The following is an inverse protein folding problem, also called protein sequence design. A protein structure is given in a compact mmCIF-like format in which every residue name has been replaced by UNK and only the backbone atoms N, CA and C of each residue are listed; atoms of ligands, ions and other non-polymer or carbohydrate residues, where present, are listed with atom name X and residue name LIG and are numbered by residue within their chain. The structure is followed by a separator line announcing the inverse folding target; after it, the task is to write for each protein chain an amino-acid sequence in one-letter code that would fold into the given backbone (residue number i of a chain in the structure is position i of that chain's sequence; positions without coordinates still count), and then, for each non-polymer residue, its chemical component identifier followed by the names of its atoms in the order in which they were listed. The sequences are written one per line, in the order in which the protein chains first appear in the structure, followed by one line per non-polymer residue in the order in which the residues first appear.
data_IF_336456381632
#
_entry.id   IF_336456381632
#
_cell.length_a   1.000
_cell.length_b   1.000
_cell.length_c   1.000
_cell.angle_alpha   90.00
_cell.angle_beta   90.00
_cell.angle_gamma   90.00
#
_symmetry.space_group_name_H-M   'P 1'
#
loop_
_entity.id
_entity.type
_entity.pdbx_description
1 polymer ?
#
# COMPACT_ATOMS: atom_id res chain seq x y z
N UNK A 1 -16.06 48.81 -35.93
CA UNK A 1 -15.32 48.33 -34.80
C UNK A 1 -15.79 46.89 -35.42
N UNK A 2 -14.70 46.04 -35.38
CA UNK A 2 -14.34 44.94 -35.87
C UNK A 2 -14.24 43.84 -34.94
N UNK A 3 -14.86 42.85 -34.72
CA UNK A 3 -15.12 41.80 -33.38
C UNK A 3 -13.78 40.36 -34.08
N UNK A 4 -12.37 40.69 -34.17
CA UNK A 4 -11.93 39.55 -34.23
C UNK A 4 -11.85 38.05 -33.57
N UNK A 5 -12.47 36.99 -34.11
CA UNK A 5 -13.11 36.06 -33.11
C UNK A 5 -11.40 34.97 -33.23
N UNK A 6 -10.90 35.08 -31.96
CA UNK A 6 -9.53 34.25 -32.40
C UNK A 6 -9.87 32.88 -32.24
N UNK A 7 -10.42 31.80 -33.44
CA UNK A 7 -10.56 30.50 -33.41
C UNK A 7 -9.07 29.98 -33.08
N UNK A 8 -8.61 29.38 -32.26
CA UNK A 8 -7.63 28.65 -31.60
C UNK A 8 -7.89 27.34 -32.12
N UNK A 9 -7.54 27.31 -33.26
CA UNK A 9 -7.56 25.88 -34.08
C UNK A 9 -6.45 24.86 -33.00
N UNK A 10 -6.83 24.25 -32.44
CA UNK A 10 -6.22 23.17 -31.67
C UNK A 10 -6.66 21.68 -32.63
N UNK A 11 -4.96 21.53 -33.20
CA UNK A 11 -5.06 20.49 -34.04
C UNK A 11 -5.25 18.95 -32.98
N UNK A 12 -6.30 18.65 -32.97
CA UNK A 12 -6.54 17.41 -32.65
C UNK A 12 -5.80 16.05 -33.36
N UNK A 13 -4.95 15.92 -32.66
CA UNK A 13 -4.03 14.47 -33.32
C UNK A 13 -5.52 13.29 -33.26
N UNK A 14 -4.89 12.92 -34.34
CA UNK A 14 -6.42 11.64 -35.07
C UNK A 14 -6.47 10.85 -33.77
N UNK A 15 -7.55 10.35 -33.43
CA UNK A 15 -8.00 9.32 -32.26
C UNK A 15 -7.23 7.85 -32.44
N UNK A 16 -6.64 7.60 -33.80
CA UNK A 16 -6.21 6.44 -33.81
C UNK A 16 -4.53 6.52 -33.38
N UNK A 17 -4.20 7.39 -33.59
CA UNK A 17 -2.69 7.60 -32.87
C UNK A 17 -2.77 7.64 -31.21
N UNK A 18 -4.09 8.00 -30.67
CA UNK A 18 -3.75 8.23 -28.90
C UNK A 18 -4.19 6.49 -28.75
N UNK A 19 -4.84 5.98 -29.34
CA UNK A 19 -4.87 4.36 -28.89
C UNK A 19 -3.60 3.57 -28.82
N UNK A 20 -2.93 4.16 -30.31
CA UNK A 20 -1.30 3.52 -30.80
C UNK A 20 -0.48 3.23 -29.37
N UNK A 21 -0.42 4.97 -28.77
CA UNK A 21 0.61 5.32 -27.70
C UNK A 21 -0.22 5.06 -26.27
N UNK A 22 -1.49 5.13 -26.04
CA UNK A 22 -1.66 4.36 -24.70
C UNK A 22 -1.57 2.67 -25.40
N UNK A 23 -1.48 1.94 -25.74
CA UNK A 23 -0.65 0.63 -26.04
C UNK A 23 0.43 0.62 -26.12
N UNK A 24 0.92 1.54 -26.50
CA UNK A 24 2.41 1.75 -26.57
C UNK A 24 3.03 1.62 -25.13
N UNK A 25 2.45 2.70 -24.52
CA UNK A 25 3.08 3.31 -22.89
C UNK A 25 2.91 1.80 -22.07
N UNK A 26 1.64 1.20 -22.02
CA UNK A 26 1.12 0.07 -21.36
C UNK A 26 1.76 -1.23 -21.73
N UNK A 27 2.19 -1.37 -22.81
CA UNK A 27 3.69 -2.21 -23.14
C UNK A 27 5.13 -2.11 -22.53
N UNK A 28 5.04 -0.96 -22.36
CA UNK A 28 6.60 -0.22 -21.88
C UNK A 28 6.13 -0.48 -20.53
N UNK A 29 5.35 -0.15 -19.71
CA UNK A 29 5.00 -0.27 -17.92
C UNK A 29 5.26 -1.71 -17.94
N UNK A 30 4.62 -2.58 -19.11
CA UNK A 30 4.78 -3.95 -18.64
C UNK A 30 6.58 -4.35 -18.10
N UNK A 31 6.56 -4.43 -19.34
CA UNK A 31 8.20 -4.50 -19.83
C UNK A 31 9.18 -3.85 -18.89
N UNK A 32 9.00 -2.73 -18.41
CA UNK A 32 9.73 -1.83 -17.21
C UNK A 32 9.41 -3.07 -16.01
N UNK A 33 8.08 -3.66 -15.57
CA UNK A 33 7.77 -3.74 -14.28
C UNK A 33 8.39 -5.67 -14.13
N UNK A 34 8.38 -6.52 -15.67
CA UNK A 34 9.15 -7.24 -15.60
C UNK A 34 10.75 -7.42 -15.23
N UNK A 35 11.39 -6.17 -15.43
CA UNK A 35 12.89 -6.03 -15.28
C UNK A 35 12.97 -5.37 -14.03
N UNK A 36 12.60 -5.20 -13.10
CA UNK A 36 12.56 -4.64 -11.64
C UNK A 36 12.70 -6.05 -10.83
N UNK A 37 13.80 -5.65 -9.78
CA UNK A 37 14.47 -6.40 -8.56
C UNK A 37 14.42 -6.04 -7.36
N UNK A 38 13.69 -4.70 -7.42
CA UNK A 38 13.30 -4.08 -6.19
C UNK A 38 11.56 -3.68 -6.39
N UNK A 39 11.39 -3.96 -5.91
CA UNK A 39 9.05 -3.25 -5.55
C UNK A 39 8.69 -3.94 -6.55
N UNK A 40 8.67 -5.72 -7.38
CA UNK A 40 8.52 -5.58 -8.00
C UNK A 40 6.69 -5.82 -7.87
N UNK A 41 6.54 -6.35 -6.62
CA UNK A 41 5.46 -7.10 -6.64
C UNK A 41 4.18 -6.04 -6.63
N UNK A 42 4.25 -4.52 -5.97
CA UNK A 42 3.30 -3.61 -6.18
C UNK A 42 3.74 -2.81 -7.34
N UNK A 43 4.39 -2.85 -8.17
CA UNK A 43 4.64 -2.35 -9.73
C UNK A 43 4.06 -3.53 -10.63
N UNK A 44 3.99 -4.76 -10.63
CA UNK A 44 3.44 -5.96 -10.65
C UNK A 44 1.52 -5.66 -10.77
N UNK A 45 1.37 -5.20 -9.48
CA UNK A 45 -0.27 -5.27 -9.19
C UNK A 45 -0.83 -3.65 -10.04
N UNK A 46 0.09 -2.85 -10.24
CA UNK A 46 -0.66 -1.41 -11.01
C UNK A 46 -0.44 -1.84 -12.51
N UNK A 47 0.88 -2.98 -13.02
CA UNK A 47 1.07 -2.83 -14.44
C UNK A 47 0.06 -3.95 -14.99
N UNK A 48 -0.48 -5.08 -13.87
CA UNK A 48 -1.86 -6.07 -14.15
C UNK A 48 -3.06 -5.12 -14.61
N UNK A 49 -3.26 -4.20 -13.96
CA UNK A 49 -4.38 -2.96 -13.36
C UNK A 49 -4.86 -2.21 -14.77
N UNK A 50 -3.43 -1.94 -15.61
CA UNK A 50 -3.38 -1.29 -16.48
C UNK A 50 -3.19 -1.93 -17.81
N UNK A 51 -3.10 -3.13 -17.80
CA UNK A 51 -3.40 -4.28 -18.69
C UNK A 51 -4.44 -4.74 -19.05
N UNK A 52 -5.13 -4.75 -17.98
CA UNK A 52 -6.69 -5.11 -17.62
C UNK A 52 -7.50 -3.67 -18.47
N UNK A 53 -7.15 -2.74 -18.03
CA UNK A 53 -7.88 -1.41 -18.59
C UNK A 53 -7.89 -1.29 -20.27
N UNK A 54 -6.82 -1.75 -20.35
CA UNK A 54 -5.95 -1.61 -21.88
C UNK A 54 -6.41 -3.04 -22.48
N UNK A 55 -6.98 -3.95 -21.99
CA UNK A 55 -7.40 -4.71 -22.88
C UNK A 55 -9.02 -4.70 -23.08
N UNK A 56 -9.86 -3.70 -22.51
CA UNK A 56 -10.98 -2.88 -22.80
C UNK A 56 -11.06 -2.41 -24.24
N UNK A 57 -9.76 -1.44 -24.33
CA UNK A 57 -10.05 -0.59 -25.41
C UNK A 57 -9.71 -1.62 -26.75
N UNK A 58 -10.61 -1.22 -27.57
CA UNK A 58 -10.58 -1.53 -29.50
C UNK A 58 -9.35 -1.00 -30.09
N UNK A 59 -8.83 -2.27 -30.82
CA UNK A 59 -8.04 -1.90 -31.62
C UNK A 59 -7.94 -0.87 -32.67
N UNK A 60 -9.44 -0.20 -33.08
CA UNK A 60 -9.76 1.02 -33.73
C UNK A 60 -11.02 1.42 -32.52
N UNK A 61 -11.16 2.52 -32.71
CA UNK A 61 -12.82 3.12 -32.25
C UNK A 61 -13.28 3.04 -33.69
N UNK A 62 -14.69 2.80 -33.40
CA UNK A 62 -15.05 2.87 -34.58
C UNK A 62 -15.77 4.47 -34.38
N UNK A 63 -16.25 5.25 -34.98
CA UNK A 63 -16.30 6.64 -35.54
C UNK A 63 -17.38 6.66 -34.70
N UNK A 64 -18.56 6.05 -34.44
CA UNK A 64 -19.97 6.11 -33.94
C UNK A 64 -19.93 6.39 -32.79
N UNK A 65 -18.70 5.81 -32.06
CA UNK A 65 -18.42 5.66 -30.88
C UNK A 65 -17.10 6.85 -30.41
N UNK A 66 -16.40 7.84 -31.28
CA UNK A 66 -15.81 8.88 -30.93
C UNK A 66 -16.36 9.94 -30.18
N UNK A 67 -17.15 9.76 -29.52
CA UNK A 67 -17.57 11.15 -28.58
C UNK A 67 -16.44 12.15 -28.42
N UNK A 68 -16.64 13.24 -27.76
CA UNK A 68 -15.92 14.38 -27.22
C UNK A 68 -15.53 13.90 -25.31
N UNK A 69 -16.63 13.34 -25.00
CA UNK A 69 -16.08 12.52 -23.75
C UNK A 69 -15.09 11.29 -23.34
N UNK A 70 -14.95 10.62 -24.39
CA UNK A 70 -14.47 9.50 -24.41
C UNK A 70 -12.77 10.04 -24.97
N UNK A 71 -13.04 10.72 -26.43
CA UNK A 71 -11.62 11.35 -26.44
C UNK A 71 -11.38 12.12 -25.50
N UNK A 72 -11.46 12.91 -24.23
CA UNK A 72 -11.16 13.64 -22.96
C UNK A 72 -10.86 12.35 -22.29
N UNK A 73 -11.50 11.39 -21.92
CA UNK A 73 -11.02 10.45 -20.83
C UNK A 73 -10.01 9.76 -21.28
N UNK A 74 -9.78 9.63 -22.90
CA UNK A 74 -8.69 8.57 -23.59
C UNK A 74 -7.39 9.45 -23.26
N UNK A 75 -7.67 10.91 -23.83
CA UNK A 75 -6.41 11.68 -23.68
C UNK A 75 -5.89 11.61 -21.87
N UNK A 76 -6.99 12.14 -20.88
CA UNK A 76 -6.22 12.01 -19.60
C UNK A 76 -5.73 10.37 -19.45
N UNK A 77 -6.16 9.50 -20.08
CA UNK A 77 -5.92 7.93 -19.31
C UNK A 77 -4.26 8.15 -19.74
N UNK A 78 -4.28 8.62 -22.01
CA UNK A 78 -2.81 8.34 -21.52
C UNK A 78 -1.72 9.22 -21.22
N UNK A 79 -2.09 10.24 -20.58
CA UNK A 79 -1.31 11.49 -19.32
C UNK A 79 -0.79 10.86 -18.05
N UNK A 80 -1.96 9.82 -17.45
CA UNK A 80 -1.75 9.21 -16.53
C UNK A 80 -0.88 8.20 -16.93
N UNK A 81 -0.89 7.16 -17.90
CA UNK A 81 0.07 6.10 -17.93
C UNK A 81 1.74 6.32 -18.53
N UNK A 82 1.79 7.68 -18.67
CA UNK A 82 3.17 8.38 -19.07
C UNK A 82 3.49 8.60 -17.28
N UNK A 83 2.96 9.06 -16.86
CA UNK A 83 2.43 9.85 -14.95
C UNK A 83 2.63 8.41 -13.85
N UNK A 84 2.31 7.19 -14.56
CA UNK A 84 2.77 5.27 -14.27
C UNK A 84 4.08 4.86 -14.41
N UNK A 85 4.32 5.24 -15.73
CA UNK A 85 5.83 5.04 -15.99
C UNK A 85 7.37 5.68 -15.66
N UNK A 86 6.46 6.96 -15.53
CA UNK A 86 8.14 7.70 -14.18
C UNK A 86 8.02 7.13 -13.47
N UNK A 87 6.60 6.91 -12.68
CA UNK A 87 6.54 6.58 -10.92
C UNK A 87 7.24 5.32 -10.95
N UNK A 88 7.05 4.45 -12.26
CA UNK A 88 7.49 2.93 -11.70
C UNK A 88 9.17 3.11 -12.04
N UNK A 89 9.65 4.00 -12.79
CA UNK A 89 10.99 3.94 -13.04
C UNK A 89 11.69 4.70 -12.08
N UNK A 90 11.18 5.70 -11.13
CA UNK A 90 11.60 6.21 -9.81
C UNK A 90 11.71 4.71 -8.91
N UNK A 91 10.62 4.21 -8.55
CA UNK A 91 10.44 2.90 -8.13
C UNK A 91 11.20 1.92 -8.09
N UNK A 92 11.99 2.18 -9.59
CA UNK A 92 13.54 1.23 -9.75
C UNK A 92 14.68 1.60 -9.01
N UNK A 93 14.68 2.63 -8.65
CA UNK A 93 15.84 3.09 -8.16
C UNK A 93 15.67 3.04 -6.45
N UNK A 94 16.49 2.37 -6.48
CA UNK A 94 16.47 1.92 -4.85
C UNK A 94 16.92 3.45 -3.89
N UNK A 95 17.92 4.31 -4.17
CA UNK A 95 18.17 5.49 -3.32
C UNK A 95 16.64 6.20 -3.59
N UNK A 96 15.87 6.55 -4.46
CA UNK A 96 14.50 6.87 -4.10
C UNK A 96 12.88 6.15 -3.37
N UNK A 97 13.27 4.90 -3.69
CA UNK A 97 12.59 3.97 -2.81
C UNK A 97 12.94 4.28 -1.41
N UNK A 98 14.01 4.33 -1.15
CA UNK A 98 14.73 4.19 0.43
C UNK A 98 13.71 5.96 0.85
N UNK A 99 14.54 6.62 0.17
CA UNK A 99 13.96 8.11 0.68
C UNK A 99 12.27 8.54 0.83
N UNK A 100 11.91 7.99 -0.25
CA UNK A 100 10.28 7.65 -0.64
C UNK A 100 9.72 6.94 1.03
N UNK A 101 9.88 5.69 1.41
CA UNK A 101 9.65 4.90 2.35
C UNK A 101 9.41 5.36 3.87
N UNK A 102 11.16 7.01 4.16
CA UNK A 102 11.05 7.07 5.34
C UNK A 102 10.06 8.20 5.63
N UNK A 103 9.28 8.82 4.15
CA UNK A 103 8.46 9.59 4.28
C UNK A 103 7.25 9.25 4.79
N UNK A 104 6.90 8.39 4.33
CA UNK A 104 5.51 7.40 3.97
C UNK A 104 4.42 7.52 2.79
N UNK A 105 5.14 8.40 1.76
CA UNK A 105 4.55 9.02 0.27
C UNK A 105 4.35 7.84 -0.56
N UNK A 106 5.03 6.68 0.13
CA UNK A 106 5.34 5.62 -1.25
C UNK A 106 3.64 4.56 -1.23
N UNK A 107 2.82 4.55 0.17
CA UNK A 107 1.56 3.64 -0.10
C UNK A 107 0.86 4.87 -0.99
N UNK A 108 0.84 5.87 -0.42
CA UNK A 108 0.15 7.06 -0.69
C UNK A 108 -0.10 7.30 -2.84
N UNK A 109 0.76 6.99 -2.63
CA UNK A 109 1.07 7.43 -4.37
C UNK A 109 0.51 5.62 -4.83
N UNK A 110 0.88 5.02 -4.16
CA UNK A 110 0.15 3.33 -5.10
C UNK A 110 -1.23 3.86 -4.71
N UNK A 111 -1.56 3.87 -3.35
CA UNK A 111 -3.60 4.53 -3.69
C UNK A 111 -3.84 5.45 -4.03
N UNK A 112 -3.27 6.28 -4.42
CA UNK A 112 -4.02 7.77 -5.71
C UNK A 112 -3.92 7.09 -7.16
N UNK A 113 -2.65 6.42 -7.42
CA UNK A 113 -2.47 5.58 -9.07
C UNK A 113 -3.80 4.15 -9.11
N UNK A 114 -3.91 3.73 -7.63
CA UNK A 114 -5.60 2.64 -7.73
C UNK A 114 -6.28 3.54 -8.11
N UNK A 115 -6.65 4.74 -6.90
CA UNK A 115 -7.55 5.48 -7.61
C UNK A 115 -8.22 5.94 -8.50
N UNK A 116 -7.23 6.65 -8.96
CA UNK A 116 -7.57 6.82 -10.28
C UNK A 116 -7.84 5.99 -11.53
N UNK A 117 -7.27 4.80 -11.85
CA UNK A 117 -6.76 3.57 -12.61
C UNK A 117 -8.87 3.13 -12.68
N UNK A 118 -8.94 3.03 -11.61
CA UNK A 118 -10.59 2.79 -10.73
C UNK A 118 -11.50 4.28 -11.54
N UNK A 119 -11.17 5.50 -11.32
CA UNK A 119 -11.54 6.48 -11.77
C UNK A 119 -11.44 6.08 -13.30
N UNK A 120 -10.76 6.19 -14.26
CA UNK A 120 -10.64 5.50 -15.54
C UNK A 120 -11.24 4.36 -15.80
N UNK A 121 -11.67 3.41 -15.07
CA UNK A 121 -12.22 2.11 -15.46
C UNK A 121 -13.25 2.51 -15.78
N UNK A 122 -14.28 3.21 -14.92
CA UNK A 122 -15.68 3.70 -14.91
C UNK A 122 -15.80 4.79 -15.95
N UNK A 123 -14.97 5.60 -16.07
CA UNK A 123 -15.87 6.54 -16.86
C UNK A 123 -15.57 6.00 -18.70
N UNK A 124 -14.53 5.10 -19.04
CA UNK A 124 -13.95 4.56 -20.06
C UNK A 124 -15.06 3.51 -20.67
N UNK A 125 -15.57 2.42 -19.35
CA UNK A 125 -16.71 1.74 -19.37
C UNK A 125 -17.94 1.92 -19.92
N UNK A 126 -18.69 3.68 -19.41
CA UNK A 126 -19.73 3.78 -19.45
C UNK A 126 -19.57 5.09 -20.31
N UNK A 127 -18.39 5.60 -21.08
CA UNK A 127 -18.23 6.01 -22.56
C UNK A 127 -18.35 4.74 -23.72
N UNK A 128 -17.80 4.20 -23.41
CA UNK A 128 -17.75 2.76 -24.43
C UNK A 128 -19.20 1.66 -24.94
N UNK A 129 -19.96 1.83 -23.84
CA UNK A 129 -21.06 1.10 -23.68
C UNK A 129 -20.80 -0.05 -23.32
N UNK A 130 -19.57 -0.53 -22.79
CA UNK A 130 -18.97 -2.06 -22.12
C UNK A 130 -20.04 -2.55 -21.15
N UNK A 131 -21.11 -3.36 -21.47
CA UNK A 131 -22.04 -4.31 -20.47
C UNK A 131 -21.02 -4.84 -19.50
N UNK A 132 -21.07 -4.20 -18.21
CA UNK A 132 -20.37 -4.28 -17.09
C UNK A 132 -19.24 -5.29 -17.19
N UNK A 133 -18.01 -4.20 -17.45
CA UNK A 133 -16.85 -5.00 -16.58
C UNK A 133 -17.64 -5.99 -15.32
N UNK A 134 -16.70 -7.04 -15.37
CA UNK A 134 -16.99 -7.77 -14.10
C UNK A 134 -16.90 -6.77 -12.92
N UNK A 135 -17.31 -6.76 -12.01
CA UNK A 135 -17.50 -5.08 -10.83
C UNK A 135 -15.75 -5.70 -10.60
N UNK A 136 -14.57 -4.38 -10.35
CA UNK A 136 -14.06 -4.76 -9.57
C UNK A 136 -14.67 -4.79 -8.21
N UNK A 137 -15.16 -6.36 -7.71
CA UNK A 137 -15.32 -6.57 -6.42
C UNK A 137 -13.40 -6.45 -6.24
N UNK A 138 -13.81 -5.25 -5.99
CA UNK A 138 -12.50 -4.79 -4.59
C UNK A 138 -11.97 -6.45 -4.34
N UNK A 139 -10.67 -6.34 -5.12
CA UNK A 139 -10.10 -7.93 -4.18
C UNK A 139 -9.88 -7.07 -2.90
N UNK A 140 -10.50 -6.43 -2.06
CA UNK A 140 -10.87 -5.96 -0.38
C UNK A 140 -11.96 -6.91 0.01
N UNK A 141 -13.16 -7.14 -1.00
CA UNK A 141 -14.33 -8.01 -0.19
C UNK A 141 -14.43 -9.31 0.10
N UNK A 142 -13.82 -10.67 -1.48
CA UNK A 142 -13.43 -11.61 -1.41
C UNK A 142 -12.09 -11.92 -0.74
N UNK A 143 -10.73 -11.10 -0.91
CA UNK A 143 -9.81 -11.27 -0.28
C UNK A 143 -9.76 -10.83 1.12
N UNK A 144 -9.99 -9.74 1.66
CA UNK A 144 -10.35 -9.65 3.14
C UNK A 144 -11.47 -10.78 4.14
N UNK A 145 -12.39 -11.35 3.43
CA UNK A 145 -13.06 -12.12 3.44
C UNK A 145 -12.08 -13.67 3.90
N UNK A 146 -11.61 -14.02 2.90
CA UNK A 146 -10.69 -15.07 2.63
C UNK A 146 -8.91 -14.47 3.58
N UNK A 147 -8.50 -13.67 3.48
CA UNK A 147 -7.45 -13.60 4.43
C UNK A 147 -7.83 -12.99 5.25
N UNK A 148 -8.68 -12.18 6.04
CA UNK A 148 -9.19 -12.43 7.53
C UNK A 148 -9.31 -13.29 8.10
N UNK A 149 -10.13 -14.34 7.07
CA UNK A 149 -9.93 -15.77 7.63
C UNK A 149 -8.40 -16.56 7.76
N UNK A 150 -7.51 -16.48 7.19
CA UNK A 150 -6.90 -17.01 7.22
C UNK A 150 -5.51 -16.28 7.77
N UNK A 151 -5.34 -15.09 7.60
CA UNK A 151 -4.65 -14.22 8.73
C UNK A 151 -5.23 -14.09 10.09
N UNK A 152 -6.29 -14.37 10.88
CA UNK A 152 -6.76 -14.71 12.23
C UNK A 152 -5.99 -15.40 12.88
N UNK A 153 -5.66 -16.85 12.22
CA UNK A 153 -5.32 -17.85 12.76
C UNK A 153 -3.52 -17.70 12.54
N UNK A 154 -3.02 -16.91 11.75
CA UNK A 154 -1.25 -16.82 12.03
C UNK A 154 -0.65 -15.48 12.37
N UNK A 155 -1.51 -14.38 12.82
CA UNK A 155 -1.64 -13.03 12.89
C UNK A 155 -0.70 -13.02 14.76
N UNK A 156 -0.84 -13.74 15.59
CA UNK A 156 0.24 -13.95 16.98
C UNK A 156 0.87 -15.22 17.05
N UNK A 157 2.05 -15.49 16.51
CA UNK A 157 2.57 -16.27 16.88
C UNK A 157 3.91 -15.75 17.57
N UNK A 158 4.01 -16.69 18.98
CA UNK A 158 4.93 -16.80 20.01
C UNK A 158 6.46 -16.90 18.97
N UNK A 159 7.64 -15.84 19.90
CA UNK A 159 9.32 -15.49 19.00
C UNK A 159 9.58 -14.19 18.94
N UNK A 160 10.17 -14.36 18.02
CA UNK A 160 11.11 -12.86 17.93
C UNK A 160 9.87 -12.03 16.95
N UNK A 161 9.82 -10.82 17.35
CA UNK A 161 9.15 -9.95 17.03
C UNK A 161 10.10 -9.06 16.87
N UNK A 162 10.29 -7.70 15.55
CA UNK A 162 10.73 -6.48 15.37
C UNK A 162 9.99 -5.18 15.92
N UNK A 163 10.59 -4.25 16.36
CA UNK A 163 9.34 -3.25 16.66
C UNK A 163 10.40 -1.64 16.67
N UNK A 164 9.54 -0.73 16.19
CA UNK A 164 9.96 0.79 15.93
C UNK A 164 9.27 1.89 16.69
N UNK A 165 9.81 2.58 17.25
CA UNK A 165 9.24 3.88 17.78
C UNK A 165 9.19 4.96 16.72
N UNK A 166 8.56 6.29 16.65
CA UNK A 166 8.85 6.82 16.53
C UNK A 166 8.59 7.85 17.46
N UNK A 167 9.18 8.76 18.15
CA UNK A 167 9.62 10.01 19.20
C UNK A 167 9.82 10.76 18.62
N UNK A 168 9.32 12.30 18.55
CA UNK A 168 8.95 13.95 18.19
C UNK A 168 9.39 13.52 16.63
N UNK A 169 8.26 12.44 15.93
CA UNK A 169 8.64 12.87 14.57
C UNK A 169 9.67 11.87 13.62
N UNK A 170 10.47 11.50 14.84
CA UNK A 170 11.52 10.74 14.47
C UNK A 170 11.26 9.21 14.43
N UNK A 171 11.80 8.38 13.83
CA UNK A 171 11.63 7.13 13.74
C UNK A 171 13.40 6.79 13.88
N UNK A 172 13.08 5.87 15.50
CA UNK A 172 13.90 5.20 15.84
C UNK A 172 14.41 3.50 14.91
N UNK A 173 15.65 3.65 15.67
CA UNK A 173 16.46 2.08 15.00
C UNK A 173 15.62 1.08 15.18
N UNK A 174 15.43 -0.17 14.58
CA UNK A 174 15.19 -1.44 14.65
C UNK A 174 15.63 -1.99 16.16
N UNK A 175 14.21 -2.70 16.60
CA UNK A 175 14.74 -3.09 17.86
C UNK A 175 14.26 -5.01 17.89
N UNK A 176 14.36 -5.26 18.84
CA UNK A 176 13.31 -6.97 18.46
C UNK A 176 13.32 -7.06 20.26
N UNK A 177 12.11 -7.71 20.31
CA UNK A 177 11.70 -8.39 21.25
C UNK A 177 11.17 -9.93 21.39
N UNK A 178 11.23 -10.25 22.23
CA UNK A 178 10.64 -11.92 22.50
C UNK A 178 9.29 -11.51 22.99
N UNK A 179 8.22 -12.20 22.06
CA UNK A 179 6.87 -12.43 22.38
C UNK A 179 6.67 -13.66 22.63
N UNK A 180 5.43 -13.99 23.90
CA UNK A 180 4.88 -15.16 24.04
C UNK A 180 3.48 -14.98 24.14
N UNK A 181 2.72 -15.62 23.14
CA UNK A 181 1.37 -15.31 23.28
C UNK A 181 0.27 -16.63 23.59
N UNK A 182 -0.17 -16.55 24.72
CA UNK A 182 -1.38 -18.00 24.89
C UNK A 182 -2.33 -17.25 24.65
N UNK A 183 -2.60 -18.18 23.83
CA UNK A 183 -4.26 -17.95 23.31
C UNK A 183 -5.29 -18.79 23.66
N UNK A 184 -4.57 -19.34 24.72
CA UNK A 184 -6.34 -19.70 25.78
C UNK A 184 -6.35 -18.28 26.58
N UNK A 185 -5.45 -18.10 27.20
CA UNK A 185 -6.14 -17.00 28.11
C UNK A 185 -5.74 -15.68 27.70
N UNK A 186 -5.76 -15.42 26.34
CA UNK A 186 -5.30 -14.23 25.30
C UNK A 186 -4.67 -13.30 26.04
N UNK A 187 -3.76 -13.49 26.55
CA UNK A 187 -2.45 -13.22 26.95
C UNK A 187 -1.48 -12.97 26.34
N UNK A 188 -0.76 -11.88 26.38
CA UNK A 188 1.01 -11.82 25.72
C UNK A 188 1.84 -11.25 27.30
N UNK A 189 2.99 -11.97 27.12
CA UNK A 189 3.90 -11.42 27.64
C UNK A 189 5.86 -11.55 27.01
N UNK A 190 6.37 -10.70 27.20
CA UNK A 190 7.88 -10.87 26.35
C UNK A 190 8.58 -10.11 27.37
N UNK A 191 9.78 -10.16 26.40
CA UNK A 191 10.63 -8.80 26.96
C UNK A 191 11.66 -8.70 25.81
N UNK A 192 12.62 -7.35 25.51
CA UNK A 192 13.32 -7.52 24.84
C UNK A 192 14.21 -5.94 25.06
N UNK A 193 15.26 -5.66 24.45
CA UNK A 193 16.72 -4.49 24.66
C UNK A 193 16.44 -3.55 23.58
N UNK A 194 16.83 -2.18 24.11
CA UNK A 194 17.56 -1.33 22.90
C UNK A 194 17.86 -0.61 23.30
N UNK A 195 18.79 0.52 23.03
CA UNK A 195 20.11 1.13 23.09
C UNK A 195 19.29 1.65 24.53
N UNK A 196 18.53 1.77 25.76
CA UNK A 196 18.16 2.95 26.54
C UNK A 196 18.26 1.66 27.28
N UNK A 197 17.14 0.39 27.35
CA UNK A 197 17.54 -0.77 28.31
C UNK A 197 16.99 -1.96 28.36
N UNK A 198 16.84 -3.03 28.99
CA UNK A 198 16.21 -4.27 28.79
C UNK A 198 14.21 -3.90 29.42
N UNK A 199 13.10 -4.27 28.72
CA UNK A 199 12.21 -3.66 29.15
C UNK A 199 11.34 -5.17 29.11
N UNK A 200 10.08 -4.99 29.65
CA UNK A 200 9.30 -6.11 30.18
C UNK A 200 8.00 -5.93 29.25
N UNK A 201 6.96 -6.65 28.32
CA UNK A 201 5.88 -6.81 28.17
C UNK A 201 5.19 -7.79 28.81
N UNK A 202 3.74 -7.03 28.80
CA UNK A 202 2.65 -8.26 29.68
C UNK A 202 1.56 -7.17 28.61
N UNK A 203 0.28 -7.96 28.46
CA UNK A 203 -0.62 -7.69 28.33
C UNK A 203 -1.91 -8.54 27.89
N UNK A 204 -3.03 -7.77 26.66
CA UNK A 204 -4.07 -8.90 26.32
C UNK A 204 -4.42 -8.55 24.73
N UNK A 205 -4.07 -9.30 24.22
CA UNK A 205 -4.76 -9.95 22.66
C UNK A 205 -6.53 -9.66 21.88
N UNK A 206 -7.04 -9.46 21.27
CA UNK A 206 -7.94 -9.84 20.56
C UNK A 206 -8.23 -10.06 19.07
N UNK A 207 -8.66 -11.36 18.78
CA UNK A 207 -8.94 -11.73 17.38
C UNK A 207 -9.86 -10.58 16.38
N UNK A 208 -10.35 -10.36 16.63
CA UNK A 208 -11.59 -9.73 16.61
C UNK A 208 -12.32 -8.38 17.35
N UNK A 209 -11.69 -7.18 17.04
CA UNK A 209 -10.62 -6.61 16.19
C UNK A 209 -9.54 -7.41 16.36
N UNK A 210 -8.47 -7.77 15.80
CA UNK A 210 -6.70 -7.75 15.66
C UNK A 210 -6.51 -6.77 16.67
N UNK A 211 -6.22 -6.75 18.32
CA UNK A 211 -5.94 -5.64 18.45
C UNK A 211 -4.88 -6.50 19.93
N UNK A 212 -4.00 -5.50 20.04
CA UNK A 212 -3.23 -5.65 21.28
C UNK A 212 -3.21 -4.49 22.44
N UNK A 213 -2.91 -4.64 23.58
CA UNK A 213 -3.03 -3.78 24.57
C UNK A 213 -1.43 -4.34 25.27
N UNK A 214 -0.49 -3.34 25.10
CA UNK A 214 0.38 -3.70 25.87
C UNK A 214 0.80 -2.83 26.45
N UNK A 215 1.19 -3.68 28.01
CA UNK A 215 1.49 -2.78 29.45
C UNK A 215 3.72 -2.78 28.79
N UNK A 216 4.22 -1.53 28.83
CA UNK A 216 5.53 -1.88 28.32
C UNK A 216 6.02 -0.81 29.91
N UNK A 217 7.15 -1.95 30.51
CA UNK A 217 7.53 -1.00 31.61
C UNK A 217 9.31 -1.06 31.40
N UNK A 218 9.57 0.49 31.40
CA UNK A 218 10.81 1.02 31.44
C UNK A 218 11.65 1.28 32.77
N UNK A 219 12.28 1.49 33.53
CA UNK A 219 12.88 2.01 34.91
C UNK A 219 12.19 2.54 35.43
N UNK A 220 10.99 1.95 36.06
CA UNK A 220 9.92 1.99 36.72
C UNK A 220 8.71 2.74 36.17
N UNK A 221 8.81 3.51 35.04
CA UNK A 221 7.98 3.97 33.68
C UNK A 221 7.13 2.69 33.45
N UNK A 222 5.83 2.90 33.45
CA UNK A 222 4.78 1.84 33.04
C UNK A 222 3.99 3.11 31.64
N UNK A 223 3.98 2.15 30.38
CA UNK A 223 3.77 2.73 29.56
C UNK A 223 2.22 2.15 28.90
N UNK A 224 1.40 2.34 28.74
CA UNK A 224 0.15 1.44 27.68
C UNK A 224 0.44 1.98 25.94
N UNK A 225 0.42 0.41 25.41
CA UNK A 225 0.20 0.86 24.00
C UNK A 225 -0.72 0.31 23.26
N UNK A 226 -1.62 0.60 22.34
CA UNK A 226 -2.37 0.02 22.20
C UNK A 226 -2.24 -0.45 20.15
N UNK A 227 -2.39 -1.19 19.79
CA UNK A 227 -1.84 -1.80 18.55
C UNK A 227 -3.13 -2.37 18.08
N UNK A 228 -3.17 -1.80 16.58
CA UNK A 228 -3.92 -2.68 15.53
C UNK A 228 -3.38 -3.17 14.72
N UNK A 229 -4.24 -4.45 14.10
CA UNK A 229 -3.77 -4.82 12.97
C UNK A 229 -3.43 -3.96 11.77
N UNK A 230 -2.43 -3.65 11.20
CA UNK A 230 -3.28 -2.92 9.49
C UNK A 230 -2.85 -4.00 8.83
N UNK A 231 -3.87 -4.55 7.86
CA UNK A 231 -3.79 -5.79 7.10
C UNK A 231 -2.87 -5.15 5.99
N UNK A 232 -2.63 -4.03 4.89
CA UNK A 232 -2.18 -3.31 4.07
C UNK A 232 -0.43 -3.84 4.65
N UNK A 233 -0.06 -3.61 5.90
CA UNK A 233 1.43 -3.54 6.13
C UNK A 233 1.41 -4.56 7.06
N UNK A 234 0.98 -5.63 6.84
CA UNK A 234 1.37 -6.81 7.79
C UNK A 234 1.75 -6.79 9.03
N UNK A 235 1.41 -5.95 9.55
CA UNK A 235 1.99 -5.45 11.10
C UNK A 235 0.62 -4.88 11.96
N UNK A 236 1.64 -4.65 12.89
CA UNK A 236 0.30 -4.01 14.33
C UNK A 236 1.08 -2.55 14.31
N UNK A 237 0.26 -2.00 14.48
CA UNK A 237 0.54 -0.39 14.19
C UNK A 237 -0.41 0.48 15.57
N UNK A 238 0.20 1.76 15.77
CA UNK A 238 -0.30 1.75 17.32
C UNK A 238 0.26 2.97 17.64
N UNK A 239 -0.58 3.60 18.67
CA UNK A 239 0.17 4.90 19.31
C UNK A 239 0.04 4.56 21.06
N UNK A 240 1.03 5.31 21.88
CA UNK A 240 1.15 5.14 23.20
C UNK A 240 0.28 6.01 23.56
N UNK A 241 -0.58 5.63 25.28
CA UNK A 241 -1.58 6.27 25.14
C UNK A 241 -1.37 6.52 26.48
N UNK A 242 -0.26 6.50 27.25
CA UNK A 242 0.05 6.68 28.74
C UNK A 242 1.12 7.38 28.75
N UNK A 243 1.86 8.58 28.98
CA UNK A 243 2.67 8.78 30.10
C UNK A 243 2.52 9.34 31.13
N UNK A 244 3.29 8.96 32.47
CA UNK A 244 3.29 9.75 33.42
C UNK A 244 3.32 10.99 33.21
N UNK A 245 3.14 12.34 33.94
CA UNK A 245 3.29 13.74 34.22
C UNK A 245 3.68 13.98 33.11
N UNK A 246 4.75 13.90 32.02
CA UNK A 246 4.79 14.46 30.88
C UNK A 246 4.08 14.52 29.82
N UNK A 247 3.47 15.33 29.43
CA UNK A 247 2.80 16.36 28.49
C UNK A 247 3.48 15.72 27.40
N UNK A 248 3.47 14.87 26.12
CA UNK A 248 3.63 15.10 25.03
C UNK A 248 2.76 13.99 23.19
N UNK A 249 2.81 14.94 22.68
CA UNK A 249 2.24 13.92 21.11
C UNK A 249 2.72 13.02 20.91
N UNK A 250 1.77 11.92 21.21
CA UNK A 250 1.46 10.71 20.05
C UNK A 250 2.64 9.75 19.46
N UNK A 251 3.60 9.09 20.56
CA UNK A 251 4.55 8.21 19.99
C UNK A 251 3.69 7.17 19.40
N UNK A 252 4.59 6.83 17.98
CA UNK A 252 4.06 5.75 17.38
C UNK A 252 4.59 4.56 17.24
N UNK A 253 3.96 3.87 17.38
CA UNK A 253 4.58 1.76 17.84
C UNK A 253 4.35 1.11 16.50
N UNK A 254 5.26 0.34 16.19
CA UNK A 254 4.98 -0.35 14.81
C UNK A 254 5.61 -1.69 15.64
N UNK A 255 5.11 -3.02 15.35
CA UNK A 255 5.44 -3.95 15.27
C UNK A 255 5.21 -5.35 14.49
N UNK A 256 6.43 -5.84 14.61
CA UNK A 256 6.08 -7.41 12.96
C UNK A 256 6.58 -8.35 13.35
N UNK A 257 6.06 -9.67 13.19
CA UNK A 257 6.44 -10.84 13.32
C UNK A 257 7.85 -10.82 12.33
N UNK A 258 8.66 -11.37 12.88
CA UNK A 258 10.12 -11.30 11.68
C UNK A 258 9.79 -13.01 11.18
N UNK A 259 9.16 -13.48 10.31
CA UNK A 259 9.34 -15.06 9.72
C UNK A 259 10.81 -15.64 9.62
N UNK A 260 11.66 -14.64 9.59
CA UNK A 260 12.81 -15.23 8.52
C UNK A 260 13.69 -16.07 9.88
N UNK A 261 13.08 -15.89 11.10
CA UNK A 261 13.83 -16.78 11.68
C UNK A 261 13.07 -18.13 12.39
N UNK A 262 12.48 -18.28 11.99
CA UNK A 262 11.31 -19.92 12.03
C UNK A 262 12.73 -20.84 11.91
N UNK A 263 13.51 -20.75 11.17
CA UNK A 263 14.00 -21.88 10.59
C UNK A 263 15.62 -22.04 11.17
N UNK A 264 15.96 -20.85 11.71
CA UNK A 264 17.67 -20.74 12.93
C UNK A 264 17.29 -21.66 14.42
N UNK A 265 15.66 -21.50 14.62
CA UNK A 265 15.47 -22.47 16.32
C UNK A 265 14.89 -23.98 15.94
N UNK A 266 14.89 -24.46 14.64
CA UNK A 266 14.68 -26.02 14.71
C UNK A 266 15.49 -26.84 14.31
N UNK A 267 16.85 -26.28 14.22
CA UNK A 267 17.86 -26.73 14.14
C UNK A 267 18.91 -27.10 15.43
N UNK A 268 18.59 -26.66 16.65
CA UNK A 268 18.67 -27.50 17.96
C UNK A 268 17.51 -28.36 18.72
N UNK A 269 17.82 -29.63 17.72
CA UNK A 269 17.21 -30.88 18.96
C UNK A 269 17.45 -31.93 17.95
#
# INVERSE_FOLDING_TARGET
MASADLTLGVVLKPVGSLLSTIFKVARTIRMTVERMKINGANCRQLSQRVDMIVSFLPKKLPEDLLSEPIERALRSFAEFLDECLALIKEFANANYLERIWYNKDFCREFTRMDEQLSRFTTDLSFGMGFTRLPAVQSSRDAVEQNTLRHSQSTAFNSGIWTYKRCINEIWQDTFNCELIIDMNTKKIRGSGEDNFSHFGIDGLFSQAPLLIELVWTYRDHLQIINLQWNVDRQMLCGIVLRKSKVTDKGIKFNLKWDILRRFLLKSVE
#
